data_IF_415773577628
#
_entry.id   IF_415773577628
#
_cell.length_a   1.000
_cell.length_b   1.000
_cell.length_c   1.000
_cell.angle_alpha   90.00
_cell.angle_beta   90.00
_cell.angle_gamma   90.00
#
_symmetry.space_group_name_H-M   'P 1'
#
loop_
_entity.id
_entity.type
_entity.pdbx_description
1 polymer ?
#
# COMPACT_ATOMS: atom_id res chain seq x y z
N UNK A 1 30.49 21.14 6.87
CA UNK A 1 29.78 22.20 6.04
C UNK A 1 28.71 22.30 6.07
N UNK A 2 28.05 23.40 5.95
CA UNK A 2 26.46 23.66 6.31
C UNK A 2 26.10 24.37 5.22
N UNK A 3 24.73 23.62 4.70
CA UNK A 3 24.10 24.14 3.91
C UNK A 3 22.55 24.73 4.43
N UNK A 4 21.64 24.99 3.51
CA UNK A 4 20.74 25.66 3.84
C UNK A 4 19.82 25.37 2.91
N UNK A 5 18.53 24.33 3.97
CA UNK A 5 17.31 23.70 3.57
C UNK A 5 16.26 24.51 3.74
N UNK A 6 15.93 24.88 2.65
CA UNK A 6 14.83 26.09 2.40
C UNK A 6 13.27 25.42 2.21
N UNK A 7 12.25 25.62 2.70
CA UNK A 7 11.66 24.59 2.28
C UNK A 7 9.62 25.26 2.43
N UNK A 8 8.34 25.35 2.16
CA UNK A 8 7.22 26.01 1.82
C UNK A 8 6.58 24.58 2.65
N UNK A 9 5.62 25.29 3.80
CA UNK A 9 4.65 24.32 4.77
C UNK A 9 3.57 25.39 4.48
N UNK A 10 2.39 25.01 4.57
CA UNK A 10 1.12 25.24 5.10
C UNK A 10 1.62 25.02 6.33
N UNK A 11 0.62 25.58 7.12
CA UNK A 11 0.37 26.36 8.92
C UNK A 11 -0.83 25.20 8.96
N UNK A 12 -1.38 25.11 9.84
CA UNK A 12 -2.74 24.56 10.38
C UNK A 12 -3.97 25.73 10.53
N UNK A 13 -3.34 27.02 10.26
CA UNK A 13 -4.30 28.44 9.62
C UNK A 13 -4.40 28.14 8.87
N UNK A 14 -4.02 27.64 7.79
CA UNK A 14 -4.33 27.51 5.85
C UNK A 14 -2.89 28.27 5.19
N UNK A 15 -2.06 29.30 6.26
CA UNK A 15 -1.01 30.30 5.94
C UNK A 15 0.04 29.67 5.54
N UNK A 16 1.05 30.25 4.35
CA UNK A 16 1.91 29.70 3.86
C UNK A 16 3.26 30.35 4.02
N UNK A 17 3.96 29.19 4.48
CA UNK A 17 5.74 29.34 5.43
C UNK A 17 6.61 29.60 4.85
N UNK A 18 7.36 29.58 4.43
CA UNK A 18 8.92 29.83 4.16
C UNK A 18 9.37 29.24 4.94
N UNK A 19 9.91 28.16 5.48
CA UNK A 19 10.79 27.54 6.44
C UNK A 19 12.71 27.41 5.94
N UNK A 20 13.55 28.12 6.66
CA UNK A 20 14.56 27.97 6.43
C UNK A 20 14.90 27.28 7.50
N UNK A 21 15.97 26.35 6.91
CA UNK A 21 16.66 25.21 8.15
C UNK A 21 18.06 24.98 7.88
N UNK A 22 19.22 25.41 8.99
CA UNK A 22 20.39 24.82 8.70
C UNK A 22 20.62 23.44 8.86
N UNK A 23 21.50 23.01 7.79
CA UNK A 23 21.52 21.71 7.51
C UNK A 23 23.77 21.16 7.32
N UNK A 24 23.72 21.13 8.65
CA UNK A 24 25.33 19.93 8.63
C UNK A 24 25.17 18.91 8.28
N UNK A 25 26.71 19.30 7.01
CA UNK A 25 27.04 17.89 6.25
C UNK A 25 28.32 17.58 7.56
N UNK A 26 28.52 16.44 7.25
CA UNK A 26 29.66 15.84 8.42
C UNK A 26 30.39 14.54 7.72
N UNK A 27 31.52 15.12 8.06
CA UNK A 27 32.44 13.57 7.32
C UNK A 27 32.77 12.70 8.63
N UNK A 28 32.30 12.87 9.66
CA UNK A 28 32.44 11.79 11.19
C UNK A 28 31.22 11.23 11.38
N UNK A 29 30.77 10.33 10.20
CA UNK A 29 29.63 9.25 10.41
C UNK A 29 30.09 7.75 9.79
N UNK A 30 30.48 7.17 10.79
CA UNK A 30 30.79 5.94 10.14
C UNK A 30 29.82 4.97 9.35
N UNK A 31 30.22 3.73 8.68
CA UNK A 31 29.48 3.14 8.32
C UNK A 31 28.66 1.67 8.66
N UNK A 32 29.10 1.88 9.85
CA UNK A 32 28.42 0.65 10.77
C UNK A 32 28.73 -1.14 10.59
N UNK A 33 30.46 -1.15 9.66
CA UNK A 33 30.59 -2.45 9.81
C UNK A 33 31.69 -2.66 10.70
N UNK A 34 31.74 -3.57 11.79
CA UNK A 34 32.60 -3.76 12.92
C UNK A 34 33.83 -4.00 12.36
N UNK A 35 34.72 -4.92 11.68
CA UNK A 35 35.74 -4.52 11.24
C UNK A 35 36.47 -3.21 10.42
N UNK A 36 35.60 -2.63 9.91
CA UNK A 36 35.97 -1.36 9.39
C UNK A 36 37.51 -0.45 9.45
N UNK A 37 38.44 -1.07 8.31
CA UNK A 37 39.65 -0.17 8.72
C UNK A 37 39.74 1.48 8.78
N UNK A 38 38.34 2.03 8.15
CA UNK A 38 38.52 3.66 7.69
C UNK A 38 38.70 4.12 9.40
N UNK A 39 39.74 5.65 9.12
CA UNK A 39 39.84 6.08 10.63
C UNK A 39 38.40 6.78 11.15
N UNK A 40 37.34 7.27 10.59
CA UNK A 40 36.87 7.97 10.89
C UNK A 40 35.75 6.44 11.61
N UNK A 41 35.47 5.32 11.02
CA UNK A 41 35.03 4.77 11.46
C UNK A 41 35.70 3.73 13.14
N UNK A 42 37.05 3.25 12.36
CA UNK A 42 37.88 3.13 13.75
C UNK A 42 37.58 3.89 15.00
N UNK A 43 37.57 5.68 15.05
CA UNK A 43 37.21 6.52 16.41
C UNK A 43 35.94 6.04 16.36
N UNK A 44 34.89 6.27 15.94
CA UNK A 44 33.39 5.69 16.42
C UNK A 44 33.30 4.81 17.15
N UNK A 45 33.73 3.50 16.50
CA UNK A 45 33.68 2.45 17.82
C UNK A 45 34.46 2.80 19.20
N UNK A 46 35.53 3.57 19.47
CA UNK A 46 36.39 3.98 20.45
C UNK A 46 35.52 4.89 21.28
N UNK A 47 34.97 5.72 20.85
CA UNK A 47 34.08 6.54 20.90
C UNK A 47 32.59 6.06 21.89
N UNK A 48 32.47 4.96 21.42
CA UNK A 48 31.14 4.36 21.67
C UNK A 48 31.83 3.50 22.91
N UNK A 49 32.38 2.80 22.92
CA UNK A 49 33.20 2.43 24.00
C UNK A 49 33.64 3.15 25.01
N UNK A 50 34.50 4.45 24.86
CA UNK A 50 34.54 5.44 26.02
C UNK A 50 33.48 5.63 26.86
N UNK A 51 32.26 5.99 25.62
CA UNK A 51 31.30 6.59 26.92
C UNK A 51 30.70 5.32 27.63
N UNK A 52 30.93 4.03 27.87
CA UNK A 52 30.32 3.43 28.84
C UNK A 52 30.13 1.56 28.00
N UNK A 53 29.66 0.87 28.85
CA UNK A 53 29.49 -0.59 28.38
C UNK A 53 28.25 -0.33 27.46
N UNK A 54 28.47 0.32 25.88
CA UNK A 54 27.09 0.39 25.36
C UNK A 54 26.92 -1.11 24.57
N UNK A 55 28.09 -1.65 24.84
CA UNK A 55 28.45 -3.25 23.71
C UNK A 55 26.80 -3.69 24.41
N UNK A 56 25.93 -4.45 23.71
CA UNK A 56 24.37 -4.88 24.33
C UNK A 56 24.63 -5.85 23.21
N UNK A 57 25.32 -7.40 24.36
CA UNK A 57 25.45 -8.67 24.08
C UNK A 57 26.97 -9.00 23.10
N UNK A 58 27.87 -7.55 23.33
CA UNK A 58 29.16 -7.38 23.05
C UNK A 58 28.91 -7.36 21.59
N UNK A 59 28.14 -6.86 20.72
CA UNK A 59 28.05 -5.94 19.60
C UNK A 59 28.16 -4.26 19.88
N UNK A 60 29.30 -3.82 19.20
CA UNK A 60 29.23 -2.43 19.43
C UNK A 60 28.21 -1.28 18.21
N UNK A 61 27.64 -0.32 19.30
CA UNK A 61 26.29 0.40 19.14
C UNK A 61 26.86 1.07 17.62
N UNK A 62 27.58 2.10 17.77
CA UNK A 62 28.68 2.50 16.39
C UNK A 62 28.78 1.60 15.38
N UNK A 63 29.53 0.39 15.30
CA UNK A 63 29.19 -0.72 14.50
C UNK A 63 29.07 -2.30 14.56
N UNK A 64 27.39 -2.04 14.59
CA UNK A 64 26.80 -3.35 14.26
C UNK A 64 26.89 -4.48 13.37
N UNK A 65 27.26 -3.72 12.42
CA UNK A 65 26.82 -4.96 10.82
C UNK A 65 27.95 -5.95 11.24
N UNK A 66 28.14 -7.31 11.04
CA UNK A 66 28.78 -8.35 11.18
C UNK A 66 29.71 -8.59 9.84
N UNK A 67 30.88 -8.84 10.65
CA UNK A 67 31.92 -9.04 9.24
C UNK A 67 31.85 -10.55 9.05
N UNK A 68 30.58 -11.82 8.98
CA UNK A 68 30.27 -12.64 8.31
C UNK A 68 28.79 -12.14 8.27
N UNK A 69 28.52 -11.67 7.63
CA UNK A 69 27.26 -11.18 6.85
C UNK A 69 26.70 -12.56 6.22
N UNK A 70 25.36 -12.94 6.07
CA UNK A 70 24.54 -13.81 5.07
C UNK A 70 25.58 -13.82 3.86
N UNK A 71 26.12 -15.12 3.38
CA UNK A 71 26.22 -15.60 1.80
C UNK A 71 25.61 -15.93 1.02
N UNK A 72 25.15 -15.23 -0.54
CA UNK A 72 24.54 -16.27 -1.41
C UNK A 72 24.94 -15.89 -2.64
N UNK A 73 25.07 -16.92 -3.69
CA UNK A 73 25.46 -17.20 -5.13
C UNK A 73 25.25 -16.07 -5.81
N UNK A 74 24.06 -15.16 -5.38
CA UNK A 74 23.89 -13.72 -6.29
C UNK A 74 24.53 -13.03 -6.19
N UNK A 75 25.63 -12.44 -5.01
CA UNK A 75 26.03 -11.00 -4.26
C UNK A 75 27.49 -11.67 -3.50
N UNK A 76 27.26 -12.83 -3.16
CA UNK A 76 28.40 -12.98 -1.84
C UNK A 76 27.97 -12.75 -0.76
N UNK A 77 28.52 -12.33 0.60
CA UNK A 77 28.69 -11.82 1.42
C UNK A 77 27.87 -10.27 1.87
N UNK A 78 26.53 -10.00 2.19
CA UNK A 78 25.87 -9.00 1.53
C UNK A 78 24.78 -8.53 2.94
N UNK A 79 25.14 -6.93 2.78
CA UNK A 79 23.91 -6.53 4.24
C UNK A 79 22.90 -6.03 2.76
N UNK A 80 21.48 -6.10 3.63
CA UNK A 80 20.55 -5.58 2.78
C UNK A 80 20.76 -3.76 2.98
N UNK A 81 20.10 -3.28 2.04
CA UNK A 81 19.87 -1.36 2.11
C UNK A 81 18.18 -1.87 1.47
N UNK A 82 17.33 -1.49 2.23
CA UNK A 82 15.70 -1.68 1.88
C UNK A 82 15.05 -0.35 1.62
N UNK A 83 14.42 0.12 0.12
CA UNK A 83 13.71 1.07 0.30
C UNK A 83 12.64 1.31 1.31
N UNK A 84 11.92 2.62 1.02
CA UNK A 84 10.95 2.55 1.54
C UNK A 84 9.62 2.06 1.37
N UNK A 85 9.62 1.40 0.26
CA UNK A 85 8.10 0.73 0.13
C UNK A 85 8.31 -0.78 0.47
N UNK A 86 9.76 -1.24 0.55
CA UNK A 86 10.03 -2.53 1.02
C UNK A 86 9.51 -2.32 2.49
N UNK A 87 9.97 -1.31 3.50
CA UNK A 87 9.49 -0.81 4.81
C UNK A 87 7.53 -0.99 4.55
N UNK A 88 7.19 -0.19 4.01
CA UNK A 88 5.86 0.44 3.96
C UNK A 88 5.06 -1.01 3.65
N UNK A 89 5.07 -1.98 2.80
CA UNK A 89 4.26 -3.09 1.93
C UNK A 89 4.74 -4.48 3.29
N UNK A 90 6.00 -4.41 3.04
CA UNK A 90 6.61 -5.58 4.03
C UNK A 90 7.64 -6.04 5.39
N UNK A 91 7.38 -4.84 6.29
CA UNK A 91 7.78 -4.91 7.48
C UNK A 91 7.50 -6.25 8.09
N UNK A 92 6.58 -6.85 8.20
CA UNK A 92 6.36 -8.27 9.14
C UNK A 92 6.93 -8.91 8.76
N UNK A 93 7.70 -9.57 7.33
CA UNK A 93 8.84 -9.95 6.80
C UNK A 93 10.26 -10.10 8.02
N UNK A 94 10.53 -8.12 7.10
CA UNK A 94 11.64 -7.64 7.93
C UNK A 94 11.89 -7.44 9.51
N UNK A 95 10.84 -8.06 10.44
CA UNK A 95 10.32 -8.64 11.52
C UNK A 95 10.55 -9.78 12.31
N UNK A 96 10.91 -10.73 11.36
CA UNK A 96 11.48 -12.17 11.26
C UNK A 96 13.26 -12.34 11.72
N UNK A 97 13.36 -13.21 12.40
CA UNK A 97 14.73 -13.00 13.38
C UNK A 97 15.79 -12.83 12.42
N UNK A 98 15.59 -14.05 11.48
CA UNK A 98 16.79 -14.72 10.27
C UNK A 98 16.96 -12.99 9.34
N UNK A 99 16.47 -11.76 9.32
CA UNK A 99 16.70 -11.04 8.36
C UNK A 99 17.31 -10.27 9.16
N UNK A 100 18.53 -10.36 9.39
CA UNK A 100 19.58 -9.37 10.33
C UNK A 100 20.84 -8.32 8.85
N UNK A 101 21.96 -7.74 9.36
CA UNK A 101 22.66 -7.06 9.17
C UNK A 101 22.26 -6.04 7.71
N UNK A 102 20.99 -5.64 8.67
CA UNK A 102 20.41 -4.57 7.18
C UNK A 102 20.66 -3.19 7.61
N UNK A 103 21.30 -2.25 6.89
CA UNK A 103 21.37 -0.68 6.57
C UNK A 103 20.12 0.02 6.61
N UNK A 104 19.36 0.80 7.37
CA UNK A 104 18.44 1.99 6.90
C UNK A 104 18.74 3.07 6.97
N UNK A 105 18.78 3.64 5.93
CA UNK A 105 19.24 5.22 5.59
C UNK A 105 18.17 6.17 6.23
N UNK A 106 18.59 7.00 6.36
CA UNK A 106 17.84 8.68 7.39
C UNK A 106 16.72 8.69 6.46
N UNK A 107 17.33 9.34 4.90
CA UNK A 107 16.06 9.31 4.04
C UNK A 107 14.88 8.93 3.92
N UNK A 108 15.20 6.92 4.04
CA UNK A 108 13.81 6.18 4.21
C UNK A 108 13.35 6.31 5.67
N UNK A 109 14.16 6.52 6.70
CA UNK A 109 13.18 6.70 8.34
C UNK A 109 12.84 8.02 7.88
N UNK A 110 12.64 8.96 7.23
CA UNK A 110 11.90 10.40 6.82
C UNK A 110 10.85 10.19 6.56
N UNK A 111 10.91 9.42 5.30
CA UNK A 111 9.69 9.36 4.87
C UNK A 111 8.66 8.17 4.99
N UNK A 112 9.73 7.23 5.84
CA UNK A 112 8.44 6.21 6.93
C UNK A 112 7.61 7.10 8.04
N UNK A 113 8.61 8.27 8.41
CA UNK A 113 7.61 9.04 9.52
C UNK A 113 6.88 10.16 8.91
N UNK A 114 7.06 10.37 7.56
CA UNK A 114 5.69 10.84 6.97
C UNK A 114 4.57 10.42 6.54
N UNK A 115 4.82 9.31 5.94
CA UNK A 115 4.02 8.15 5.21
C UNK A 115 2.97 7.48 6.47
N UNK A 116 3.98 6.84 7.01
CA UNK A 116 3.33 5.66 8.75
C UNK A 116 4.52 5.39 9.69
N UNK A 117 3.91 6.40 10.90
CA UNK A 117 4.34 6.62 12.30
C UNK A 117 4.92 5.09 12.76
N UNK A 118 3.51 4.05 12.33
CA UNK A 118 3.60 3.01 13.22
C UNK A 118 4.58 1.99 12.48
N UNK A 119 4.64 1.97 10.80
CA UNK A 119 6.34 1.42 10.61
C UNK A 119 7.51 1.94 10.94
N UNK A 120 7.32 3.50 10.74
CA UNK A 120 8.78 3.56 11.69
C UNK A 120 8.74 3.69 12.64
N UNK A 121 7.78 3.11 13.79
CA UNK A 121 8.21 3.09 15.22
C UNK A 121 8.53 1.66 15.40
N UNK A 122 7.99 0.22 14.42
CA UNK A 122 8.10 -1.29 13.91
C UNK A 122 9.46 -1.18 14.15
N UNK A 123 10.14 -0.50 12.42
CA UNK A 123 11.29 -0.27 12.04
C UNK A 123 12.64 0.19 13.24
N UNK A 124 12.27 1.01 14.18
CA UNK A 124 12.83 1.94 14.82
C UNK A 124 13.05 0.59 16.64
N UNK A 125 11.82 -0.18 16.31
CA UNK A 125 12.08 -1.34 17.17
C UNK A 125 13.01 -1.93 16.59
N UNK A 126 13.04 -3.02 15.66
CA UNK A 126 14.38 -3.68 15.31
C UNK A 126 15.59 -3.65 15.01
N UNK A 127 15.67 -2.00 14.93
CA UNK A 127 17.33 -1.01 15.13
C UNK A 127 17.25 -1.50 16.96
N UNK A 128 16.46 -1.24 17.51
CA UNK A 128 17.24 -1.03 19.09
C UNK A 128 17.60 -2.45 19.38
N UNK A 129 17.11 -3.44 18.43
CA UNK A 129 17.63 -5.12 19.24
C UNK A 129 18.92 -5.37 18.23
N UNK A 130 19.70 -5.25 19.48
CA UNK A 130 21.36 -5.37 19.20
C UNK A 130 21.69 -6.79 18.45
N UNK A 131 20.95 -7.96 18.68
CA UNK A 131 20.67 -9.16 17.91
C UNK A 131 20.58 -9.61 16.25
N UNK A 132 19.65 -8.58 16.04
CA UNK A 132 19.12 -8.16 14.51
C UNK A 132 20.64 -7.80 13.75
N UNK A 133 21.99 -7.23 14.68
CA UNK A 133 22.75 -6.42 13.83
C UNK A 133 22.00 -4.75 12.90
N UNK A 134 21.11 -4.23 13.18
CA UNK A 134 20.95 -3.59 12.07
C UNK A 134 20.94 -2.01 12.29
N UNK A 135 21.46 -1.51 11.37
CA UNK A 135 22.40 -0.21 11.38
C UNK A 135 21.29 1.38 10.88
N UNK A 136 21.46 2.36 11.42
CA UNK A 136 20.96 3.50 11.00
C UNK A 136 22.16 4.40 10.60
N UNK A 137 21.92 4.20 8.99
CA UNK A 137 23.05 5.19 8.32
C UNK A 137 22.64 6.67 7.94
N UNK A 138 23.49 7.55 8.26
CA UNK A 138 22.96 8.91 8.00
C UNK A 138 23.24 9.73 7.12
N UNK A 139 23.12 9.43 6.29
CA UNK A 139 23.44 9.68 5.02
C UNK A 139 22.94 11.27 4.62
N UNK A 140 21.37 11.53 4.75
CA UNK A 140 21.39 12.93 4.83
C UNK A 140 22.54 14.09 5.23
N UNK A 141 23.25 13.39 6.27
CA UNK A 141 23.97 14.39 7.38
C UNK A 141 25.50 14.10 6.89
N UNK A 142 25.92 12.93 5.66
CA UNK A 142 27.06 12.40 5.63
C UNK A 142 27.51 13.25 4.21
N UNK A 143 28.54 14.17 4.20
CA UNK A 143 29.50 15.09 3.12
C UNK A 143 29.50 14.56 1.64
N UNK A 144 29.53 13.13 1.72
CA UNK A 144 29.51 12.22 0.01
C UNK A 144 28.68 12.13 -0.17
N UNK A 145 27.50 11.54 0.89
CA UNK A 145 26.48 10.78 0.36
C UNK A 145 24.65 11.37 0.59
N UNK A 146 24.82 13.16 0.81
CA UNK A 146 24.09 14.02 0.75
C UNK A 146 24.03 14.18 -0.52
N UNK A 147 22.60 14.24 -1.43
CA UNK A 147 22.21 14.87 -2.32
C UNK A 147 20.81 15.75 -2.20
N UNK A 148 21.29 17.00 -2.98
CA UNK A 148 20.66 18.85 -3.16
C UNK A 148 19.58 17.53 -4.52
N UNK A 149 18.32 18.37 -4.11
CA UNK A 149 17.47 18.15 -5.36
C UNK A 149 17.57 19.23 -6.33
N UNK A 150 17.90 18.42 -7.60
CA UNK A 150 17.65 19.22 -8.93
C UNK A 150 15.89 19.91 -9.08
N UNK A 151 16.35 20.96 -9.90
CA UNK A 151 15.07 21.91 -10.52
C UNK A 151 14.02 21.53 -10.90
N UNK A 152 13.84 20.63 -11.38
CA UNK A 152 12.83 20.20 -12.44
C UNK A 152 12.43 18.37 -11.74
N UNK A 153 13.27 17.96 -10.49
CA UNK A 153 13.14 16.51 -10.38
C UNK A 153 11.87 15.94 -8.87
N UNK A 154 11.29 14.87 -8.72
CA UNK A 154 10.49 15.08 -7.96
C UNK A 154 10.62 14.82 -6.89
N UNK A 155 10.02 14.98 -5.07
CA UNK A 155 10.85 14.75 -4.07
C UNK A 155 11.46 13.00 -3.81
N UNK A 156 10.61 12.19 -4.60
CA UNK A 156 10.61 10.62 -4.96
C UNK A 156 12.04 10.70 -5.73
N UNK A 157 12.07 10.48 -6.65
CA UNK A 157 13.10 10.81 -7.55
C UNK A 157 14.27 11.05 -7.11
N UNK A 158 14.46 12.17 -5.83
CA UNK A 158 15.76 13.22 -5.39
C UNK A 158 16.33 11.90 -4.25
N UNK A 159 15.15 11.20 -3.33
CA UNK A 159 15.50 10.12 -2.54
C UNK A 159 15.69 8.86 -2.78
N UNK A 160 15.34 8.27 -3.92
CA UNK A 160 15.79 7.27 -4.90
C UNK A 160 16.99 7.69 -5.46
N UNK A 161 18.00 8.49 -5.66
CA UNK A 161 18.75 9.09 -5.88
C UNK A 161 19.55 9.44 -4.75
N UNK A 162 19.36 9.51 -3.63
CA UNK A 162 19.77 9.77 -2.30
C UNK A 162 20.14 8.75 -1.68
N UNK A 163 19.55 7.26 -1.75
CA UNK A 163 19.44 6.04 -1.49
C UNK A 163 20.49 5.11 -2.22
N UNK A 164 20.68 5.94 -3.93
CA UNK A 164 20.93 4.85 -4.27
C UNK A 164 22.65 5.57 -4.44
N UNK A 165 23.05 6.89 -3.78
CA UNK A 165 24.01 7.72 -3.30
C UNK A 165 24.51 6.86 -2.06
N UNK A 166 23.83 6.43 -1.44
CA UNK A 166 24.33 6.29 -0.11
C UNK A 166 24.33 4.89 -0.54
N UNK A 167 24.13 3.66 -1.16
CA UNK A 167 24.46 2.25 -1.39
C UNK A 167 25.45 2.40 -2.09
N UNK A 168 25.95 3.05 -2.98
CA UNK A 168 27.14 3.22 -3.94
C UNK A 168 28.53 3.80 -3.10
N UNK A 169 28.09 4.76 -2.60
CA UNK A 169 29.28 5.23 -1.05
C UNK A 169 29.63 3.59 -0.57
N UNK A 170 28.78 3.20 0.19
CA UNK A 170 28.52 2.06 0.79
C UNK A 170 29.46 1.31 0.03
N UNK A 171 29.12 0.81 -1.34
CA UNK A 171 29.72 -0.62 -1.90
C UNK A 171 31.64 -0.15 -1.87
N UNK A 172 31.40 1.03 -2.34
CA UNK A 172 33.13 1.47 -2.42
C UNK A 172 33.76 1.44 -1.12
N UNK A 173 33.07 1.76 -0.09
CA UNK A 173 33.52 2.33 1.36
C UNK A 173 33.95 0.03 1.51
N UNK A 174 33.01 -0.66 1.28
CA UNK A 174 32.74 -2.28 1.51
C UNK A 174 34.05 -2.85 0.86
N UNK A 175 34.39 -2.78 -0.20
CA UNK A 175 34.90 -3.18 -1.24
C UNK A 175 36.70 -4.24 -0.66
N UNK A 176 37.43 -3.44 0.05
CA UNK A 176 38.28 -4.15 1.14
C UNK A 176 38.02 -5.23 1.61
N UNK A 177 36.43 -5.49 2.33
CA UNK A 177 36.16 -6.56 2.53
C UNK A 177 35.25 -7.61 1.69
N UNK A 178 35.24 -7.05 0.96
CA UNK A 178 34.29 -7.85 -0.16
C UNK A 178 33.36 -8.38 0.32
N UNK A 179 32.53 -7.36 0.92
CA UNK A 179 31.05 -7.43 1.32
C UNK A 179 30.05 -6.37 0.17
N UNK A 180 28.80 -6.93 -0.39
CA UNK A 180 28.10 -6.08 -1.15
C UNK A 180 27.13 -5.51 -0.52
N UNK A 181 27.01 -4.24 -0.59
CA UNK A 181 25.31 -3.86 0.00
C UNK A 181 24.17 -3.80 -1.36
N UNK A 182 23.38 -4.63 -0.91
CA UNK A 182 22.36 -4.70 -1.76
C UNK A 182 21.00 -4.03 -1.61
N UNK A 183 21.10 -2.90 -2.53
CA UNK A 183 19.60 -2.50 -2.54
C UNK A 183 18.10 -3.09 -3.10
N UNK A 184 17.38 -3.20 -1.48
CA UNK A 184 16.22 -3.88 -2.22
C UNK A 184 15.06 -2.58 -2.41
N UNK A 185 14.54 -3.31 -3.31
CA UNK A 185 13.02 -1.88 -4.28
C UNK A 185 12.19 -2.66 -5.05
N UNK A 186 11.22 -2.79 -5.04
CA UNK A 186 10.02 -3.36 -5.79
C UNK A 186 10.07 -2.14 -6.94
N UNK A 187 10.40 -1.15 -6.95
CA UNK A 187 10.49 0.03 -8.32
C UNK A 187 11.39 -0.02 -8.99
N UNK A 188 10.77 -0.78 -10.38
CA UNK A 188 11.64 -1.21 -11.86
C UNK A 188 12.55 0.22 -12.17
N UNK A 189 11.79 1.19 -12.24
CA UNK A 189 13.03 2.19 -12.32
C UNK A 189 14.15 2.62 -11.61
N UNK A 190 13.77 2.48 -9.94
CA UNK A 190 15.13 2.78 -9.14
C UNK A 190 16.23 1.27 -9.70
N UNK A 191 15.56 0.46 -9.50
CA UNK A 191 16.20 -1.03 -9.58
C UNK A 191 17.18 -0.96 -11.54
N UNK A 192 16.77 -0.34 -12.60
CA UNK A 192 17.49 0.02 -13.69
C UNK A 192 18.23 0.63 -13.30
N UNK A 193 18.12 2.13 -12.86
CA UNK A 193 18.98 3.31 -12.27
C UNK A 193 20.21 2.56 -11.57
N UNK A 194 19.71 1.57 -10.79
CA UNK A 194 21.00 1.73 -9.53
C UNK A 194 22.14 0.43 -10.31
N UNK A 195 21.39 -0.62 -11.27
CA UNK A 195 22.31 -0.98 -12.05
C UNK A 195 22.91 -0.42 -12.90
N UNK A 196 22.50 0.55 -13.73
CA UNK A 196 23.17 1.68 -14.49
C UNK A 196 24.14 2.26 -13.68
N UNK A 197 24.11 2.66 -12.48
CA UNK A 197 24.71 2.72 -11.26
C UNK A 197 26.23 1.93 -10.88
N UNK A 198 25.97 0.72 -11.66
CA UNK A 198 26.74 -0.77 -10.87
C UNK A 198 26.45 -0.76 -9.63
N UNK A 199 25.41 -0.55 -8.73
CA UNK A 199 25.05 -1.16 -7.51
C UNK A 199 24.14 -2.30 -7.82
N UNK A 200 24.82 -3.21 -6.71
CA UNK A 200 23.79 -4.30 -6.62
C UNK A 200 22.26 -4.36 -6.02
N UNK A 201 21.52 -4.42 -6.74
CA UNK A 201 19.72 -4.04 -6.64
C UNK A 201 18.89 -5.48 -6.99
N UNK A 202 18.25 -5.70 -5.96
CA UNK A 202 17.12 -6.54 -6.41
C UNK A 202 15.75 -6.16 -5.89
N UNK A 203 15.01 -7.10 -6.16
CA UNK A 203 13.31 -7.13 -5.65
C UNK A 203 13.20 -7.74 -4.41
N UNK A 204 11.87 -7.38 -3.97
CA UNK A 204 11.98 -8.45 -2.64
C UNK A 204 11.62 -9.78 -2.88
N UNK A 205 10.92 -10.00 -3.99
CA UNK A 205 11.21 -11.43 -4.26
C UNK A 205 12.32 -12.52 -4.46
N UNK A 206 13.15 -11.66 -5.46
CA UNK A 206 14.51 -12.22 -5.38
C UNK A 206 15.22 -11.88 -4.25
N UNK A 207 15.23 -11.59 -3.13
CA UNK A 207 15.80 -11.09 -2.12
C UNK A 207 15.25 -12.35 -1.09
N UNK A 208 14.56 -12.56 -1.12
CA UNK A 208 13.89 -13.66 -0.37
C UNK A 208 13.82 -14.75 -0.63
N UNK A 209 14.18 -15.90 -2.29
CA UNK A 209 14.65 -16.46 -2.71
C UNK A 209 16.39 -16.61 -1.80
N UNK A 210 16.95 -15.97 -2.07
CA UNK A 210 18.30 -16.04 -0.57
C UNK A 210 17.93 -17.02 0.33
N UNK A 211 16.83 -17.03 1.37
CA UNK A 211 16.23 -17.25 2.24
C UNK A 211 15.54 -19.02 1.94
N UNK A 212 16.22 -19.62 1.14
CA UNK A 212 15.67 -20.76 0.69
C UNK A 212 15.40 -22.15 1.36
N UNK A 213 15.60 -22.00 2.60
CA UNK A 213 15.60 -22.67 3.92
C UNK A 213 14.17 -22.37 4.83
N UNK A 214 13.87 -20.94 4.63
CA UNK A 214 12.26 -20.51 4.75
C UNK A 214 11.57 -19.74 3.94
N UNK A 215 10.74 -20.94 3.10
CA UNK A 215 9.73 -20.85 2.19
C UNK A 215 8.78 -19.95 2.32
N UNK A 216 8.13 -19.76 3.71
CA UNK A 216 7.23 -19.13 4.28
C UNK A 216 7.28 -17.42 3.95
N UNK A 217 8.51 -17.02 3.88
CA UNK A 217 8.90 -15.91 4.01
C UNK A 217 8.30 -15.22 2.20
N UNK A 218 8.24 -16.30 1.51
CA UNK A 218 7.52 -15.69 0.14
C UNK A 218 6.38 -15.73 -0.13
N UNK A 219 5.73 -16.78 0.73
CA UNK A 219 4.07 -16.09 1.11
C UNK A 219 3.60 -15.08 1.54
N UNK A 220 4.65 -14.74 2.59
CA UNK A 220 4.58 -13.43 3.52
C UNK A 220 4.59 -12.59 2.22
N UNK A 221 5.29 -12.48 1.21
CA UNK A 221 5.20 -11.47 0.46
C UNK A 221 2.93 -10.58 -0.02
N UNK A 222 2.42 -11.39 0.15
CA UNK A 222 1.43 -11.78 -0.58
C UNK A 222 1.48 -11.13 -1.82
N UNK A 223 0.36 -11.87 -3.00
CA UNK A 223 0.23 -11.39 -4.47
C UNK A 223 -0.23 -10.33 -4.65
N UNK A 224 0.97 -9.49 -4.96
CA UNK A 224 0.35 -7.75 -4.73
C UNK A 224 0.40 -7.83 -6.51
N UNK A 225 1.20 -8.71 -7.31
CA UNK A 225 0.28 -9.13 -8.31
C UNK A 225 -0.94 -9.04 -8.62
N UNK A 226 -1.97 -7.86 -8.42
CA UNK A 226 -3.51 -8.32 -9.01
C UNK A 226 -3.31 -8.25 -10.48
N UNK A 227 -3.00 -9.19 -11.00
CA UNK A 227 -2.79 -9.40 -12.54
C UNK A 227 -3.39 -11.17 -12.67
N UNK A 228 -3.69 -11.75 -11.95
CA UNK A 228 -3.99 -13.44 -12.25
C UNK A 228 -5.22 -13.48 -11.34
N UNK A 229 -6.22 -13.40 -10.89
CA UNK A 229 -7.67 -13.80 -10.49
C UNK A 229 -8.71 -12.88 -11.46
N UNK A 230 -9.03 -13.96 -12.48
CA UNK A 230 -10.05 -13.79 -12.95
C UNK A 230 -10.41 -12.67 -14.07
N UNK A 231 -10.06 -12.22 -14.97
CA UNK A 231 -10.15 -11.87 -16.37
C UNK A 231 -10.92 -12.58 -17.06
N UNK A 232 -11.74 -13.39 -17.04
CA UNK A 232 -12.62 -14.35 -17.27
C UNK A 232 -14.21 -14.77 -16.58
N UNK A 233 -14.18 -13.93 -15.71
CA UNK A 233 -15.48 -13.42 -15.41
C UNK A 233 -16.30 -12.17 -16.23
N UNK A 234 -16.97 -11.88 -17.38
CA UNK A 234 -17.35 -10.99 -17.57
C UNK A 234 -19.18 -9.99 -16.98
N UNK A 235 -19.10 -10.62 -16.24
CA UNK A 235 -20.32 -10.30 -14.81
C UNK A 235 -19.81 -9.19 -14.25
N UNK A 236 -18.74 -9.86 -13.41
CA UNK A 236 -17.78 -9.15 -12.23
C UNK A 236 -17.00 -8.09 -12.85
N UNK A 237 -17.43 -6.68 -13.14
CA UNK A 237 -16.39 -5.80 -13.44
C UNK A 237 -15.89 -4.69 -12.80
N UNK A 238 -15.73 -5.75 -11.04
CA UNK A 238 -14.83 -5.08 -10.42
C UNK A 238 -15.98 -3.94 -9.61
N UNK A 239 -14.87 -3.48 -7.93
CA UNK A 239 -15.82 -2.97 -7.50
C UNK A 239 -15.24 -1.00 -7.78
N UNK A 240 -16.57 -0.42 -7.73
CA UNK A 240 -16.31 1.22 -8.77
C UNK A 240 -15.15 1.87 -7.50
N UNK A 241 -14.34 2.38 -8.23
CA UNK A 241 -13.20 3.25 -7.83
C UNK A 241 -14.24 4.26 -6.76
N UNK A 242 -13.11 4.09 -5.47
CA UNK A 242 -13.67 5.56 -4.04
C UNK A 242 -13.20 6.96 -5.15
N UNK A 243 -13.89 7.59 -4.69
CA UNK A 243 -13.86 9.37 -4.51
C UNK A 243 -12.54 9.73 -4.07
N UNK A 244 -11.41 10.48 -4.64
CA UNK A 244 -10.68 11.40 -3.76
C UNK A 244 -11.03 11.77 -2.90
N UNK A 245 -10.10 11.34 -1.65
CA UNK A 245 -9.92 12.54 -0.27
C UNK A 245 -10.56 13.89 -0.44
N UNK A 246 -10.06 14.39 -1.32
CA UNK A 246 -10.77 15.73 -1.71
C UNK A 246 -11.97 15.73 -2.21
N UNK A 247 -12.59 14.71 -3.16
CA UNK A 247 -13.86 14.66 -3.37
C UNK A 247 -14.85 14.33 -2.05
N UNK A 248 -14.12 13.69 -1.22
CA UNK A 248 -14.91 13.26 -0.61
C UNK A 248 -15.55 14.08 0.82
N UNK A 249 -14.49 14.99 1.12
CA UNK A 249 -14.34 16.30 2.47
C UNK A 249 -14.93 17.16 1.49
N UNK A 250 -15.30 17.10 0.07
CA UNK A 250 -15.79 18.07 0.02
C UNK A 250 -17.47 17.82 -0.22
N UNK A 251 -17.67 16.72 -0.45
CA UNK A 251 -19.22 16.26 -0.37
C UNK A 251 -19.21 16.30 1.37
N UNK A 252 -18.80 16.08 1.96
CA UNK A 252 -19.45 15.97 3.52
C UNK A 252 -19.33 17.14 4.41
N UNK A 253 -18.81 18.10 3.31
CA UNK A 253 -18.83 19.61 3.59
C UNK A 253 -19.98 19.82 3.08
N UNK A 254 -20.58 20.00 2.07
CA UNK A 254 -21.90 20.15 0.72
C UNK A 254 -23.00 19.47 1.99
N UNK A 255 -22.99 18.89 2.69
CA UNK A 255 -24.50 17.79 3.08
C UNK A 255 -24.29 16.89 1.96
N UNK A 256 -23.88 16.63 0.99
CA UNK A 256 -24.08 15.74 -0.53
C UNK A 256 -23.74 14.02 0.02
N UNK A 257 -22.50 14.07 0.97
CA UNK A 257 -22.68 12.89 1.56
C UNK A 257 -22.33 12.67 3.20
N UNK A 258 -23.58 11.51 3.62
CA UNK A 258 -23.08 11.33 4.70
C UNK A 258 -21.89 10.49 5.18
N UNK A 259 -21.29 10.64 6.89
CA UNK A 259 -20.36 10.04 7.19
C UNK A 259 -21.03 8.85 8.36
N UNK A 260 -20.33 7.63 8.41
CA UNK A 260 -20.62 7.14 10.03
C UNK A 260 -19.50 5.55 10.12
N UNK A 261 -19.77 4.73 11.13
CA UNK A 261 -19.33 3.57 11.37
C UNK A 261 -20.06 2.50 10.59
N UNK A 262 -19.68 1.20 10.05
CA UNK A 262 -19.91 0.36 8.89
C UNK A 262 -20.45 -0.86 10.43
N UNK A 263 -21.58 -0.97 10.25
CA UNK A 263 -21.99 -1.92 11.21
C UNK A 263 -22.30 -3.51 10.36
N UNK A 264 -22.35 -4.26 10.06
CA UNK A 264 -22.85 -5.51 9.07
C UNK A 264 -23.40 -6.09 10.15
N UNK A 265 -24.23 -7.01 9.87
CA UNK A 265 -25.71 -7.37 10.48
C UNK A 265 -24.80 -8.81 10.97
N UNK A 266 -25.31 -9.31 11.98
CA UNK A 266 -23.90 -11.06 12.50
C UNK A 266 -24.68 -12.27 11.72
N UNK A 267 -26.21 -12.01 10.95
CA UNK A 267 -26.13 -13.02 10.36
C UNK A 267 -26.74 -12.89 8.75
N UNK A 268 -26.23 -12.09 8.19
CA UNK A 268 -26.14 -11.08 7.22
C UNK A 268 -24.73 -10.30 6.63
N UNK A 269 -23.94 -11.13 6.03
CA UNK A 269 -22.54 -10.19 6.03
C UNK A 269 -23.17 -9.30 4.52
N UNK A 270 -24.16 -9.44 3.89
CA UNK A 270 -24.56 -8.23 2.69
C UNK A 270 -25.41 -7.44 3.25
N UNK A 271 -26.20 -7.43 4.51
CA UNK A 271 -26.70 -6.42 5.15
C UNK A 271 -25.92 -5.32 5.82
N UNK A 272 -25.26 -4.19 5.77
CA UNK A 272 -24.78 -2.86 6.75
C UNK A 272 -25.43 -2.12 6.82
N UNK A 273 -25.15 -1.32 8.12
CA UNK A 273 -25.63 -0.21 8.32
C UNK A 273 -24.90 0.77 8.66
N UNK A 274 -25.03 2.11 8.47
CA UNK A 274 -24.44 2.90 9.18
C UNK A 274 -25.57 3.88 10.08
N UNK A 275 -25.27 4.13 10.99
CA UNK A 275 -25.90 5.75 11.42
C UNK A 275 -25.01 6.86 11.04
N UNK A 276 -25.95 8.14 10.68
CA UNK A 276 -24.81 8.99 10.58
C UNK A 276 -26.02 10.72 10.99
N UNK A 277 -25.80 11.74 11.08
CA UNK A 277 -25.99 13.15 11.30
C UNK A 277 -26.00 13.32 9.99
N UNK A 278 -27.67 13.65 9.60
CA UNK A 278 -28.00 14.38 8.50
C UNK A 278 -28.33 15.69 8.66
N UNK A 279 -28.11 16.54 7.59
CA UNK A 279 -28.03 18.00 7.67
C UNK A 279 -28.98 19.06 8.26
N UNK A 280 -30.33 17.91 9.02
CA UNK A 280 -31.06 18.84 9.70
C UNK A 280 -30.81 18.88 11.50
N UNK A 281 -29.94 17.85 11.21
CA UNK A 281 -28.93 17.47 12.85
C UNK A 281 -29.46 16.34 13.45
N UNK A 282 -30.04 15.49 12.90
CA UNK A 282 -30.58 14.17 12.98
C UNK A 282 -29.95 13.11 12.86
N UNK A 283 -29.89 12.59 13.80
CA UNK A 283 -29.04 11.20 13.75
C UNK A 283 -29.75 10.10 13.51
N UNK A 284 -29.89 8.95 11.81
CA UNK A 284 -30.04 8.12 11.32
C UNK A 284 -29.67 6.98 10.76
N UNK A 285 -30.83 5.89 10.37
CA UNK A 285 -29.86 4.50 10.15
C UNK A 285 -30.17 4.50 8.74
N UNK A 286 -28.75 4.59 8.18
CA UNK A 286 -29.22 4.34 6.72
C UNK A 286 -28.22 2.86 6.05
N UNK A 287 -29.09 2.13 5.24
CA UNK A 287 -28.50 0.95 4.97
C UNK A 287 -27.61 0.95 4.24
N UNK A 288 -27.02 -0.36 3.69
CA UNK A 288 -26.35 -0.84 2.76
C UNK A 288 -25.92 -2.16 2.31
N UNK A 289 -26.54 -2.45 1.43
CA UNK A 289 -26.94 -3.51 1.00
C UNK A 289 -26.21 -4.24 -0.52
N UNK A 290 -25.94 -5.43 -0.43
CA UNK A 290 -25.03 -6.26 -1.38
C UNK A 290 -23.79 -5.63 -1.25
N UNK A 291 -22.90 -6.66 -1.76
CA UNK A 291 -21.19 -6.49 -2.54
C UNK A 291 -20.98 -5.55 -2.41
N UNK A 292 -21.74 -4.90 -3.87
CA UNK A 292 -21.46 -3.76 -4.55
C UNK A 292 -21.55 -2.20 -3.95
N UNK A 293 -22.23 -2.09 -3.16
CA UNK A 293 -22.64 -1.15 -2.01
C UNK A 293 -22.25 -0.51 -1.26
N UNK A 294 -21.10 -2.05 -0.60
CA UNK A 294 -20.47 -1.72 0.93
C UNK A 294 -19.12 -1.49 0.20
N UNK A 295 -18.93 -1.61 -0.87
CA UNK A 295 -17.79 -1.23 -1.74
C UNK A 295 -16.78 -1.58 -1.50
N UNK A 296 -16.30 -2.69 -0.93
CA UNK A 296 -15.00 -3.00 -0.38
C UNK A 296 -14.45 -2.90 1.04
N UNK A 297 -15.57 -2.09 1.82
CA UNK A 297 -15.34 -1.69 3.18
C UNK A 297 -16.13 -2.90 4.06
N UNK A 298 -15.23 -2.55 5.35
CA UNK A 298 -15.60 -4.21 6.15
C UNK A 298 -15.91 -3.56 7.85
N UNK A 299 -16.91 -4.74 8.77
CA UNK A 299 -17.06 -4.22 10.02
C UNK A 299 -16.28 -3.02 10.64
N UNK A 300 -16.82 -2.25 10.78
CA UNK A 300 -16.53 -1.09 11.71
C UNK A 300 -15.93 -0.05 11.00
N UNK A 301 -15.48 -0.21 9.59
CA UNK A 301 -14.79 1.18 9.14
C UNK A 301 -15.89 1.88 9.23
N UNK A 302 -15.24 3.19 8.95
CA UNK A 302 -15.42 4.75 8.76
C UNK A 302 -15.58 5.13 7.21
N UNK A 303 -17.17 5.41 7.14
CA UNK A 303 -17.45 5.03 5.36
C UNK A 303 -17.50 6.64 5.30
N UNK A 304 -17.82 6.71 3.99
CA UNK A 304 -18.29 8.17 3.25
C UNK A 304 -19.49 7.47 2.30
N UNK A 305 -20.82 7.93 2.61
CA UNK A 305 -22.01 6.80 1.92
C UNK A 305 -22.90 8.04 1.45
N UNK A 306 -22.75 8.17 -0.13
CA UNK A 306 -23.91 8.17 -1.06
C UNK A 306 -25.18 7.81 -0.57
N UNK A 307 -26.32 8.91 -0.37
CA UNK A 307 -27.60 7.79 -0.78
C UNK A 307 -27.95 7.61 -1.85
N UNK A 308 -28.71 6.92 -2.27
CA UNK A 308 -29.17 5.84 -3.39
C UNK A 308 -30.42 7.11 -3.65
N UNK A 309 -31.43 6.87 -5.16
CA UNK A 309 -32.63 7.46 -5.05
C UNK A 309 -33.46 6.59 -4.04
N UNK A 310 -34.85 6.99 -4.13
CA UNK A 310 -35.66 6.88 -3.40
C UNK A 310 -35.79 5.45 -3.66
N UNK A 311 -36.35 5.40 -4.94
CA UNK A 311 -37.05 3.94 -5.63
C UNK A 311 -36.08 2.94 -4.89
N UNK A 312 -34.40 2.70 -4.61
CA UNK A 312 -33.81 1.65 -4.34
C UNK A 312 -34.05 1.96 -2.73
N UNK A 313 -35.01 2.33 -1.92
CA UNK A 313 -34.97 2.44 -0.67
C UNK A 313 -35.59 1.02 -0.36
N UNK A 314 -35.26 0.48 0.71
CA UNK A 314 -35.46 -0.64 1.61
C UNK A 314 -37.12 0.02 2.25
N UNK A 315 -38.43 -1.04 0.99
CA UNK A 315 -39.30 -0.46 1.65
C UNK A 315 -40.20 -2.09 2.40
N UNK A 316 -39.64 -3.07 2.59
CA UNK A 316 -40.29 -3.95 3.91
C UNK A 316 -38.88 -4.47 4.63
N UNK A 317 -39.05 -5.35 6.11
CA UNK A 317 -38.22 -5.87 6.34
C UNK A 317 -37.83 -7.48 5.36
N UNK A 318 -36.02 -7.61 5.23
CA UNK A 318 -35.66 -9.20 5.85
C UNK A 318 -36.61 -10.08 4.91
N UNK A 319 -36.51 -9.76 3.37
CA UNK A 319 -36.04 -11.27 2.17
C UNK A 319 -34.56 -11.21 2.48
N UNK A 320 -34.22 -12.33 2.62
CA UNK A 320 -32.87 -12.84 2.93
C UNK A 320 -32.56 -12.53 1.29
N UNK A 321 -30.88 -11.69 1.00
CA UNK A 321 -30.16 -11.38 -0.23
C UNK A 321 -29.42 -12.95 -0.15
N UNK A 322 -29.72 -13.74 -1.19
CA UNK A 322 -29.39 -14.84 -1.66
C UNK A 322 -27.77 -14.15 -2.58
N UNK A 323 -27.16 -14.66 -2.34
CA UNK A 323 -26.05 -15.17 -2.96
C UNK A 323 -25.70 -15.19 -4.46
N UNK A 324 -25.82 -14.46 -5.30
CA UNK A 324 -25.84 -14.74 -6.78
C UNK A 324 -24.60 -15.46 -7.17
N UNK A 325 -23.45 -15.04 -6.27
CA UNK A 325 -22.16 -16.15 -6.47
C UNK A 325 -22.14 -18.00 -6.08
N UNK A 326 -23.40 -18.24 -4.97
CA UNK A 326 -23.19 -19.94 -4.68
C UNK A 326 -23.33 -20.76 -5.80
N UNK A 327 -23.80 -20.34 -7.54
CA UNK A 327 -23.60 -21.52 -7.93
C UNK A 327 -22.53 -21.33 -8.83
N UNK A 328 -21.24 -20.89 -8.30
CA UNK A 328 -20.36 -21.01 -9.23
C UNK A 328 -18.90 -21.86 -8.90
N UNK A 329 -19.54 -22.87 -7.86
CA UNK A 329 -18.47 -24.13 -7.21
C UNK A 329 -18.42 -25.02 -8.61
N UNK A 330 -17.61 -25.38 -9.72
CA UNK A 330 -17.91 -26.80 -10.24
C UNK A 330 -17.47 -27.96 -9.82
N UNK A 331 -18.42 -29.05 -9.27
CA UNK A 331 -18.07 -30.07 -8.56
C UNK A 331 -17.33 -30.83 -9.55
N UNK A 332 -15.79 -31.30 -8.56
CA UNK A 332 -14.45 -31.58 -9.66
C UNK A 332 -14.74 -33.08 -9.59
N UNK A 333 -15.78 -34.16 -9.12
CA UNK A 333 -15.41 -35.17 -9.23
C UNK A 333 -16.16 -35.88 -10.47
N UNK A 334 -15.99 -35.23 -12.14
CA UNK A 334 -16.38 -35.87 -13.13
C UNK A 334 -14.96 -36.25 -13.69
N UNK A 335 -14.47 -37.26 -13.25
CA UNK A 335 -12.95 -37.85 -14.49
C UNK A 335 -13.94 -38.41 -16.10
N UNK A 336 -13.79 -38.39 -17.04
CA UNK A 336 -14.39 -39.01 -18.34
C UNK A 336 -12.98 -39.71 -18.69
N UNK A 337 -13.30 -40.70 -18.99
CA UNK A 337 -12.23 -41.87 -19.52
C UNK A 337 -11.61 -41.42 -20.87
N UNK A 338 -11.05 -41.25 -21.20
CA UNK A 338 -9.79 -41.52 -22.74
C UNK A 338 -10.43 -42.87 -23.47
N UNK A 339 -10.35 -42.68 -25.00
CA UNK A 339 -9.98 -43.72 -25.54
C UNK A 339 -9.98 -42.66 -26.94
N UNK A 340 -9.37 -43.56 -27.96
CA UNK A 340 -8.71 -42.87 -29.23
C UNK A 340 -9.19 -43.36 -30.34
N UNK A 341 -8.67 -42.78 -31.62
CA UNK A 341 -9.46 -43.09 -32.66
C UNK A 341 -8.36 -43.67 -33.55
N UNK A 342 -8.31 -44.41 -34.87
CA UNK A 342 -8.80 -44.02 -36.12
C UNK A 342 -9.55 -44.31 -36.77
N UNK A 343 -9.82 -44.01 -38.34
CA UNK A 343 -8.79 -43.60 -39.56
C UNK A 343 -9.69 -43.32 -40.62
N UNK A 344 -8.88 -42.20 -41.77
CA UNK A 344 -9.03 -41.88 -42.57
C UNK A 344 -9.37 -42.79 -44.22
N UNK A 345 -9.34 -42.58 -45.41
CA UNK A 345 -9.83 -41.38 -46.17
C UNK A 345 -10.41 -41.54 -47.31
N UNK A 346 -11.37 -40.57 -48.39
CA UNK A 346 -10.74 -40.43 -49.55
C UNK A 346 -11.05 -39.07 -50.46
N UNK A 347 -10.81 -38.02 -51.85
CA UNK A 347 -11.04 -37.46 -52.86
C UNK A 347 -12.33 -36.86 -52.61
N UNK A 348 -12.54 -35.64 -52.96
CA UNK A 348 -11.67 -34.84 -53.93
C UNK A 348 -12.08 -34.02 -54.81
N UNK A 349 -11.07 -33.09 -55.82
CA UNK A 349 -11.32 -32.07 -56.44
C UNK A 349 -12.08 -30.70 -56.27
N UNK A 350 -11.44 -29.54 -57.06
CA UNK A 350 -12.54 -28.06 -56.93
C UNK A 350 -12.55 -27.46 -58.17
N UNK A 351 -12.05 -26.28 -58.66
CA UNK A 351 -12.21 -25.01 -57.59
C UNK A 351 -12.98 -23.95 -58.52
N UNK A 352 -12.73 -22.61 -57.84
CA UNK A 352 -12.71 -21.35 -58.50
C UNK A 352 -13.94 -20.91 -59.12
N UNK A 353 -13.88 -19.14 -58.52
CA UNK A 353 -15.53 -17.76 -58.93
C UNK A 353 -14.92 -17.16 -58.27
N UNK A 354 -14.74 -16.28 -58.25
CA UNK A 354 -15.02 -15.06 -57.65
C UNK A 354 -15.13 -13.80 -58.42
N UNK A 355 -15.86 -12.37 -57.63
CA UNK A 355 -15.77 -11.24 -57.62
C UNK A 355 -16.81 -10.64 -56.73
N UNK A 356 -16.23 -9.50 -55.99
CA UNK A 356 -17.36 -8.06 -55.79
C UNK A 356 -17.08 -7.21 -56.68
N UNK A 357 -17.91 -5.78 -56.54
CA UNK A 357 -17.52 -4.82 -55.95
C UNK A 357 -19.31 -3.84 -55.59
N UNK A 358 -18.71 -3.10 -54.52
CA UNK A 358 -19.73 -1.77 -54.72
C UNK A 358 -20.76 -1.20 -54.83
N UNK A 359 -21.50 -0.27 -53.96
CA UNK A 359 -22.64 0.28 -54.11
C UNK A 359 -22.95 1.37 -52.75
N UNK A 360 -22.18 2.75 -53.10
CA UNK A 360 -22.00 4.08 -52.62
C UNK A 360 -23.69 4.54 -52.55
N UNK A 361 -24.37 5.22 -51.34
CA UNK A 361 -24.33 6.67 -51.63
C UNK A 361 -25.39 7.18 -49.96
N UNK A 362 -24.63 8.38 -49.95
CA UNK A 362 -25.57 9.10 -48.75
C UNK A 362 -26.54 9.63 -48.67
N UNK A 363 -27.25 10.18 -47.92
CA UNK A 363 -28.13 11.97 -47.83
C UNK A 363 -27.73 12.62 -46.57
N UNK A 364 -28.15 14.33 -46.63
CA UNK A 364 -27.35 14.80 -45.75
C UNK A 364 -28.79 16.09 -45.57
N UNK A 365 -28.71 15.96 -44.22
CA UNK A 365 -29.22 17.05 -43.31
C UNK A 365 -30.51 17.58 -43.24
N UNK A 366 -31.37 18.28 -42.44
CA UNK A 366 -30.95 19.68 -41.89
C UNK A 366 -31.27 20.05 -40.54
N UNK A 367 -31.12 20.74 -39.65
CA UNK A 367 -31.41 21.70 -38.42
C UNK A 367 -32.40 22.30 -38.72
N UNK A 368 -33.51 22.38 -37.81
CA UNK A 368 -34.28 23.90 -37.10
C UNK A 368 -33.77 24.45 -35.93
N UNK A 369 -33.56 25.74 -35.37
CA UNK A 369 -33.15 25.83 -34.08
C UNK A 369 -34.59 26.85 -33.51
N UNK A 370 -34.50 26.73 -32.00
CA UNK A 370 -35.65 27.62 -31.26
C UNK A 370 -34.43 27.30 -29.78
N UNK A 371 -34.29 29.13 -29.10
CA UNK A 371 -34.22 29.09 -28.03
C UNK A 371 -34.79 30.00 -27.12
N UNK A 372 -34.68 30.44 -25.98
CA UNK A 372 -35.05 31.18 -24.46
C UNK A 372 -34.15 30.46 -23.36
N UNK A 373 -34.28 31.90 -22.12
CA UNK A 373 -33.01 31.34 -21.40
C UNK A 373 -33.42 31.29 -19.97
N UNK A 374 -32.73 30.57 -19.02
CA UNK A 374 -32.88 31.14 -17.54
C UNK A 374 -31.68 30.03 -17.29
N UNK A 375 -31.01 30.77 -15.79
CA UNK A 375 -29.87 30.36 -15.43
C UNK A 375 -30.42 30.37 -13.55
N UNK A 376 -29.68 29.62 -12.87
CA UNK A 376 -28.59 28.97 -12.91
C UNK A 376 -28.34 27.44 -12.35
N UNK A 377 -27.62 26.44 -13.37
CA UNK A 377 -27.69 25.07 -12.40
C UNK A 377 -26.97 24.46 -11.17
N UNK A 378 -27.01 23.80 -10.61
CA UNK A 378 -26.13 23.49 -9.43
C UNK A 378 -24.69 23.00 -10.01
N UNK A 379 -24.11 22.56 -9.01
CA UNK A 379 -22.86 22.00 -9.08
C UNK A 379 -22.75 20.24 -9.54
N UNK A 380 -22.92 20.31 -10.78
CA UNK A 380 -22.59 18.32 -10.52
C UNK A 380 -21.18 18.22 -10.49
N UNK A 381 -21.22 17.14 -10.00
CA UNK A 381 -19.98 16.81 -9.99
C UNK A 381 -19.54 15.28 -11.07
N UNK A 382 -19.06 16.19 -12.31
CA UNK A 382 -18.86 15.34 -13.32
C UNK A 382 -17.86 13.96 -12.96
N UNK A 383 -18.26 12.90 -13.33
CA UNK A 383 -17.21 11.70 -13.17
C UNK A 383 -17.17 11.25 -14.80
N UNK A 384 -15.98 11.33 -15.08
CA UNK A 384 -15.67 10.75 -16.39
C UNK A 384 -15.71 9.56 -16.21
N UNK A 385 -17.05 9.07 -16.69
CA UNK A 385 -17.46 7.56 -17.36
C UNK A 385 -18.43 7.88 -18.70
N UNK A 386 -17.87 7.51 -19.80
CA UNK A 386 -18.26 7.69 -21.09
C UNK A 386 -19.66 5.98 -20.77
N UNK A 387 -20.77 6.65 -20.84
CA UNK A 387 -21.83 5.27 -21.41
C UNK A 387 -23.40 5.01 -19.77
N UNK A 388 -22.74 5.55 -18.63
CA UNK A 388 -23.91 5.58 -17.75
C UNK A 388 -24.76 6.65 -17.92
N UNK A 389 -25.81 6.70 -17.98
CA UNK A 389 -27.04 8.05 -18.12
C UNK A 389 -26.97 8.41 -16.17
N UNK A 390 -26.77 9.49 -15.71
CA UNK A 390 -26.83 9.83 -14.70
C UNK A 390 -27.44 10.07 -13.71
N UNK A 391 -27.10 8.28 -12.56
CA UNK A 391 -28.13 8.25 -11.92
C UNK A 391 -28.60 9.47 -10.84
N UNK A 392 -29.95 10.02 -10.43
CA UNK A 392 -29.90 10.94 -9.25
C UNK A 392 -30.12 9.99 -8.13
N UNK A 393 -29.06 10.55 -7.60
CA UNK A 393 -28.45 10.40 -6.24
C UNK A 393 -29.63 10.98 -5.30
N UNK A 394 -30.04 10.45 -4.30
CA UNK A 394 -30.78 11.35 -3.00
C UNK A 394 -29.85 12.14 -2.58
N UNK A 395 -30.70 13.52 -2.49
CA UNK A 395 -29.40 14.44 -1.27
C UNK A 395 -30.20 14.86 -0.15
N UNK A 396 -28.92 14.58 1.11
CA UNK A 396 -29.23 13.95 2.10
C UNK A 396 -30.70 15.05 2.55
N UNK A 397 -30.18 16.37 2.48
CA UNK A 397 -30.89 17.28 2.57
C UNK A 397 -32.77 17.27 2.58
N UNK A 398 -32.71 16.30 1.71
CA UNK A 398 -34.01 16.72 1.39
C UNK A 398 -35.20 15.48 1.66
N UNK A 399 -34.81 14.97 2.65
CA UNK A 399 -35.10 14.00 3.47
C UNK A 399 -35.60 13.59 4.80
N UNK A 400 -37.00 14.32 4.91
CA UNK A 400 -37.84 14.32 6.23
C UNK A 400 -38.04 13.41 7.04
N UNK A 401 -38.59 13.01 8.38
CA UNK A 401 -38.41 12.11 9.69
C UNK A 401 -39.78 11.51 8.84
N UNK A 402 -40.76 11.33 8.21
CA UNK A 402 -41.81 10.77 7.66
C UNK A 402 -41.82 10.23 6.36
N UNK A 403 -40.98 9.58 5.77
CA UNK A 403 -40.34 8.82 4.85
C UNK A 403 -41.63 7.76 4.53
N UNK A 404 -42.69 8.19 4.18
CA UNK A 404 -43.31 6.92 3.31
C UNK A 404 -42.44 5.83 2.65
N UNK A 405 -41.12 6.55 2.01
CA UNK A 405 -40.85 5.59 0.77
C UNK A 405 -39.63 4.53 0.97
N UNK A 406 -39.68 4.27 2.42
CA UNK A 406 -38.86 2.99 3.27
C UNK A 406 -37.89 3.62 3.82
N UNK A 407 -36.95 2.85 4.44
CA UNK A 407 -35.09 3.20 4.64
C UNK A 407 -34.57 3.90 3.91
N UNK A 408 -33.77 4.96 4.36
CA UNK A 408 -32.98 5.29 3.69
C UNK A 408 -31.77 3.79 3.60
N UNK A 409 -31.21 3.68 1.74
CA UNK A 409 -30.21 3.28 1.46
C UNK A 409 -29.11 4.06 0.95
N UNK A 410 -28.33 3.75 0.86
CA UNK A 410 -27.09 4.52 0.34
C UNK A 410 -25.44 3.38 -0.02
N UNK A 411 -24.59 3.64 -1.06
CA UNK A 411 -23.24 3.30 -1.22
C UNK A 411 -22.23 3.73 -0.62
N UNK A 412 -21.08 3.22 -0.20
CA UNK A 412 -19.91 3.32 0.13
C UNK A 412 -19.08 3.73 -1.18
N UNK A 413 -18.88 4.87 -1.18
CA UNK A 413 -17.83 5.82 -2.39
C UNK A 413 -16.61 6.40 -1.80
N UNK A 414 -16.74 6.35 -0.46
CA UNK A 414 -15.11 6.37 -0.03
C UNK A 414 -14.65 5.69 1.23
N UNK A 415 -13.88 5.23 1.90
CA UNK A 415 -13.45 4.48 3.54
C UNK A 415 -12.49 5.68 4.25
N UNK A 416 -13.26 6.68 5.20
CA UNK A 416 -12.26 7.50 6.07
C UNK A 416 -11.29 7.21 7.13
N UNK A 417 -11.74 6.12 7.32
CA UNK A 417 -10.87 5.55 8.28
C UNK A 417 -11.40 3.64 8.05
N UNK A 418 -9.92 2.86 7.75
CA UNK A 418 -9.78 1.14 7.88
C UNK A 418 -10.00 1.16 9.52
N UNK A 419 -10.78 0.01 9.81
CA UNK A 419 -10.89 -0.70 11.33
C UNK A 419 -10.20 -1.88 10.50
N UNK A 420 -8.78 -2.10 10.71
CA UNK A 420 -7.84 -2.89 10.95
C UNK A 420 -7.87 -3.41 12.78
N UNK A 421 -8.82 -4.30 12.42
CA UNK A 421 -8.79 -5.72 13.17
C UNK A 421 -7.74 -7.19 12.76
N UNK A 422 -7.94 -7.67 13.75
CA UNK A 422 -7.04 -9.03 13.63
C UNK A 422 -8.52 -9.65 13.64
N UNK A 423 -9.15 -10.14 12.50
CA UNK A 423 -10.16 -11.15 12.44
C UNK A 423 -9.44 -12.44 12.49
N UNK A 424 -10.66 -13.41 12.47
CA UNK A 424 -10.65 -14.67 13.03
C UNK A 424 -8.65 -15.68 12.01
N UNK A 425 -8.25 -16.34 12.76
CA UNK A 425 -6.78 -16.90 12.21
C UNK A 425 -5.89 -16.14 12.20
N UNK A 426 -5.45 -14.93 12.94
CA UNK A 426 -4.38 -14.25 13.05
C UNK A 426 -3.73 -14.87 14.10
N UNK A 427 -2.48 -15.30 13.22
CA UNK A 427 -1.15 -15.91 14.17
C UNK A 427 -0.45 -14.84 14.54
N UNK A 428 -0.73 -14.66 16.18
CA UNK A 428 0.34 -13.91 16.57
C UNK A 428 1.62 -13.98 17.11
N UNK A 429 2.62 -13.26 16.31
CA UNK A 429 4.08 -13.81 17.01
C UNK A 429 4.50 -14.05 17.96
N UNK A 430 4.23 -13.22 19.35
CA UNK A 430 4.34 -13.21 20.82
C UNK A 430 2.80 -14.62 20.74
N UNK A 431 2.72 -15.53 20.50
CA UNK A 431 1.92 -16.72 21.21
C UNK A 431 2.87 -17.45 21.66
N UNK A 432 4.37 -18.07 21.11
CA UNK A 432 5.15 -18.37 22.23
C UNK A 432 5.09 -18.34 23.50
N UNK A 433 4.71 -19.79 23.89
CA UNK A 433 3.98 -19.75 25.18
C UNK A 433 4.80 -18.76 26.49
N UNK A 434 4.41 -18.29 26.93
CA UNK A 434 5.12 -17.23 28.62
C UNK A 434 5.23 -17.77 29.64
N UNK A 435 5.80 -19.42 29.41
CA UNK A 435 5.53 -20.37 30.45
C UNK A 435 7.04 -20.64 30.46
N UNK A 436 8.28 -19.78 30.30
CA UNK A 436 9.32 -19.71 30.67
C UNK A 436 9.65 -18.45 31.70
N UNK A 437 8.57 -17.79 31.70
CA UNK A 437 8.80 -16.52 32.88
C UNK A 437 8.07 -16.86 33.93
N UNK A 438 8.88 -17.88 35.47
CA UNK A 438 8.59 -18.09 36.29
C UNK A 438 8.51 -16.86 37.09
N UNK A 439 7.66 -16.05 37.36
CA UNK A 439 7.58 -14.93 38.65
C UNK A 439 6.79 -15.21 39.91
N UNK A 440 7.26 -16.31 40.87
CA UNK A 440 6.18 -16.99 42.02
C UNK A 440 5.89 -15.79 42.67
N UNK A 441 4.49 -15.25 42.77
CA UNK A 441 4.00 -14.82 44.04
C UNK A 441 2.41 -14.68 44.07
N UNK A 442 1.97 -15.75 45.07
CA UNK A 442 0.80 -15.64 45.54
C UNK A 442 -0.49 -14.47 45.53
N UNK A 443 -1.14 -14.21 45.06
CA UNK A 443 -2.37 -13.13 45.06
C UNK A 443 -3.45 -13.90 45.58
N UNK A 444 -3.30 -14.37 46.61
CA UNK A 444 -5.04 -14.61 47.33
C UNK A 444 -6.61 -13.50 47.00
N UNK A 445 -7.39 -14.71 46.53
CA UNK A 445 -8.32 -14.00 46.29
C UNK A 445 -9.35 -13.71 47.32
N UNK A 446 -9.86 -12.54 47.31
CA UNK A 446 -11.13 -12.45 48.13
C UNK A 446 -12.03 -11.13 47.64
#
# INVERSE_FOLDING_TARGET
>A
MLRNKSFVKRTRKGNVVRTVKEHYLRDDIACGYECCPHKVCAQARKDAEEQGPSAVNGICPAAPLSAAPRDSTAWGPHYLVPDTNAFVNQIDIFERPIIGNVVVLSTVLDELRGLSMAVYSRVRAVVRDSERRWFVFSNEHHRDTFVERAASESPNDRNDRAIRTAVKWLKNHLEAASIAPVLVTNDEGNLRRARDDGISACRMDECLNVYSEHPELLDMMGSVNITDRNADDPAWSGYPEHLSSVQVQAGLKGGALLQGTLQIAPFNYLEGSIFASFPDGKERRVLVLGRSDMNRAIQGDRVAVQLLPKSQWRKAPSEALVDEDEDAVPDVDKNPKAEAAPAVPDAGAGPAGGESPAGERARKRARTAGGQSAAPAGVAIETDAEGAEPAEYANPADIADEASDGEPTGRVVGIIRRNWKSYCAFLDPNFVSRSARASSAPTTVN
#
